data_IF_498139933766
#
_entry.id   IF_498139933766
#
_cell.length_a   1.000
_cell.length_b   1.000
_cell.length_c   1.000
_cell.angle_alpha   90.00
_cell.angle_beta   90.00
_cell.angle_gamma   90.00
#
_symmetry.space_group_name_H-M   'P 1'
#
loop_
_entity.id
_entity.type
_entity.pdbx_description
1 polymer ?
#
# COMPACT_ATOMS: atom_id res chain seq x y z
N UNK A 1 19.93 -22.02 -1.12
CA UNK A 1 19.81 -20.68 -0.77
C UNK A 1 19.09 -21.02 0.13
N UNK A 2 19.43 -20.74 1.31
CA UNK A 2 18.19 -20.73 3.05
C UNK A 2 17.88 -19.23 2.68
N UNK A 3 16.75 -19.23 2.60
CA UNK A 3 16.11 -18.06 2.83
C UNK A 3 15.59 -17.99 4.11
N UNK A 4 15.81 -17.00 4.84
CA UNK A 4 15.43 -16.60 6.15
C UNK A 4 14.37 -15.25 6.40
N UNK A 5 13.32 -15.81 6.69
CA UNK A 5 12.24 -14.01 6.85
C UNK A 5 12.47 -13.53 7.91
N UNK A 6 12.85 -12.35 8.27
CA UNK A 6 12.64 -11.31 9.45
C UNK A 6 11.99 -10.19 9.68
N UNK A 7 11.35 -10.09 10.12
CA UNK A 7 10.40 -8.56 10.54
C UNK A 7 11.58 -7.67 11.18
N UNK A 8 11.55 -6.88 10.44
CA UNK A 8 12.61 -5.43 11.30
C UNK A 8 12.24 -4.59 11.58
N UNK A 9 10.83 -4.17 11.30
CA UNK A 9 10.19 -3.18 12.14
C UNK A 9 8.57 -3.50 11.26
N UNK A 10 7.61 -3.06 11.89
CA UNK A 10 6.38 -2.60 11.70
C UNK A 10 5.95 -1.23 12.75
N UNK A 11 5.42 -0.01 11.97
CA UNK A 11 5.47 1.25 12.17
C UNK A 11 4.24 1.78 12.05
N UNK A 12 3.46 2.10 13.34
CA UNK A 12 1.99 2.15 12.87
C UNK A 12 1.80 3.64 11.95
N UNK A 13 0.92 4.02 11.28
CA UNK A 13 0.60 5.24 10.45
C UNK A 13 0.36 6.03 11.56
N UNK A 14 -0.38 6.30 12.68
CA UNK A 14 -0.49 7.12 13.90
C UNK A 14 0.90 8.23 14.11
N UNK A 15 1.77 7.16 14.54
CA UNK A 15 3.06 7.82 14.89
C UNK A 15 4.36 8.61 14.25
N UNK A 16 4.11 8.49 13.22
CA UNK A 16 5.17 9.30 12.58
C UNK A 16 4.52 10.04 11.40
N UNK A 17 4.86 11.63 10.33
CA UNK A 17 4.35 11.73 9.78
C UNK A 17 4.97 10.65 8.30
N UNK A 18 4.46 10.65 7.31
CA UNK A 18 4.87 9.78 6.03
C UNK A 18 5.55 9.97 4.60
N UNK A 19 6.60 10.91 5.49
CA UNK A 19 7.54 11.88 4.09
C UNK A 19 8.15 10.59 3.80
N UNK A 20 8.75 10.95 2.89
CA UNK A 20 9.65 10.00 2.03
C UNK A 20 11.08 9.94 2.69
N UNK A 21 11.38 11.02 3.41
CA UNK A 21 12.46 11.40 4.58
C UNK A 21 12.45 9.87 5.79
N UNK A 22 11.35 10.53 6.29
CA UNK A 22 10.57 9.86 7.44
C UNK A 22 10.85 8.42 7.62
N UNK A 23 10.21 7.90 6.75
CA UNK A 23 10.17 6.26 5.60
C UNK A 23 11.85 5.89 5.85
N UNK A 24 12.44 7.14 5.04
CA UNK A 24 14.08 6.19 4.73
C UNK A 24 14.51 5.93 6.04
N UNK A 25 14.72 7.19 7.38
CA UNK A 25 14.95 7.20 8.47
C UNK A 25 14.84 6.00 9.48
N UNK A 26 13.15 5.86 9.41
CA UNK A 26 13.14 4.49 10.24
C UNK A 26 13.50 3.57 9.85
N UNK A 27 13.07 3.33 7.96
CA UNK A 27 14.16 1.79 7.84
C UNK A 27 15.43 1.68 8.21
N UNK A 28 16.65 2.81 7.88
CA UNK A 28 17.59 2.70 8.29
C UNK A 28 17.72 2.49 10.27
N UNK A 29 17.17 3.08 10.78
CA UNK A 29 16.79 2.79 12.34
C UNK A 29 16.76 1.06 12.80
N UNK A 30 15.72 0.83 11.59
CA UNK A 30 15.42 -0.50 12.00
C UNK A 30 16.15 -1.60 11.10
N UNK A 31 17.24 -1.44 10.57
CA UNK A 31 18.18 -2.04 10.30
C UNK A 31 19.39 -2.24 10.71
N UNK A 32 19.37 -0.96 11.35
CA UNK A 32 20.76 -0.71 12.42
C UNK A 32 20.41 -1.80 13.61
N UNK A 33 19.21 -1.16 14.45
CA UNK A 33 18.45 -2.18 15.81
C UNK A 33 18.86 -3.61 15.47
N UNK A 34 18.82 -3.98 14.03
CA UNK A 34 19.08 -5.32 13.58
C UNK A 34 20.05 -5.70 13.46
N UNK A 35 21.21 -5.33 13.66
CA UNK A 35 22.59 -5.17 13.34
C UNK A 35 22.91 -5.42 11.82
N UNK A 36 21.88 -5.43 10.83
CA UNK A 36 22.50 -4.84 9.50
C UNK A 36 22.80 -3.38 9.18
N UNK A 37 23.93 -3.50 9.17
CA UNK A 37 24.97 -1.61 9.25
C UNK A 37 24.71 -1.20 10.58
N UNK A 38 25.38 -0.17 10.34
CA UNK A 38 25.75 0.91 11.41
C UNK A 38 24.88 2.13 10.73
N UNK A 39 23.59 2.75 11.50
CA UNK A 39 22.95 3.95 11.37
C UNK A 39 22.80 4.74 12.61
N UNK A 40 23.76 6.19 12.44
CA UNK A 40 23.87 7.24 13.67
C UNK A 40 22.67 8.53 13.04
N UNK A 41 21.73 8.48 13.45
CA UNK A 41 21.09 9.68 13.23
C UNK A 41 21.88 11.12 14.06
N UNK A 42 22.53 11.98 13.27
CA UNK A 42 22.44 12.83 14.46
C UNK A 42 22.22 14.48 13.46
N UNK A 43 20.96 14.42 13.04
CA UNK A 43 20.56 15.37 12.53
C UNK A 43 21.32 16.53 11.73
N UNK A 44 21.87 16.94 11.12
CA UNK A 44 22.12 17.18 10.05
C UNK A 44 23.76 17.09 9.14
N UNK A 45 24.95 15.84 9.59
CA UNK A 45 25.53 15.67 9.02
C UNK A 45 25.96 13.97 9.47
N UNK A 46 25.37 12.91 8.41
CA UNK A 46 25.44 11.57 9.11
C UNK A 46 26.72 11.07 9.03
N UNK A 47 27.02 10.76 10.20
CA UNK A 47 29.09 10.46 10.26
C UNK A 47 28.96 9.22 10.15
N UNK A 48 27.60 8.08 10.12
CA UNK A 48 28.17 6.80 9.46
C UNK A 48 26.84 5.93 9.52
N UNK A 49 26.41 5.51 7.42
CA UNK A 49 25.09 4.93 7.29
C UNK A 49 26.35 3.71 6.49
N UNK A 50 26.07 2.65 6.82
CA UNK A 50 26.69 1.55 5.96
C UNK A 50 25.43 1.14 5.84
N UNK A 51 24.16 0.78 5.89
CA UNK A 51 23.17 0.23 5.90
C UNK A 51 22.65 0.00 4.39
N UNK A 52 23.17 1.30 3.52
CA UNK A 52 23.03 0.76 2.31
C UNK A 52 23.74 -0.40 1.81
N UNK A 53 24.74 -0.67 2.42
CA UNK A 53 25.91 -1.45 1.77
C UNK A 53 25.48 -2.92 2.44
N UNK A 54 24.35 -3.20 3.29
CA UNK A 54 23.92 -3.72 4.25
C UNK A 54 22.68 -4.70 2.90
N UNK A 55 22.37 -3.71 2.93
CA UNK A 55 21.06 -4.27 1.92
C UNK A 55 20.81 -4.07 0.47
N UNK A 56 21.23 -5.13 0.01
CA UNK A 56 21.21 -5.55 -1.72
C UNK A 56 20.08 -5.29 -2.38
N UNK A 57 19.00 -4.81 -2.31
CA UNK A 57 18.15 -4.38 -2.81
C UNK A 57 16.79 -4.27 -2.18
N UNK A 58 15.85 -3.24 -2.53
CA UNK A 58 14.44 -2.70 -1.88
C UNK A 58 13.27 -3.22 -2.68
N UNK A 59 11.75 -3.71 -2.27
CA UNK A 59 11.11 -4.31 -3.22
C UNK A 59 9.79 -3.37 -2.34
N UNK A 60 9.11 -2.42 -3.43
CA UNK A 60 8.39 -1.80 -2.87
C UNK A 60 6.96 -1.62 -3.64
N UNK A 61 5.86 -0.68 -3.78
CA UNK A 61 4.81 -0.63 -4.24
C UNK A 61 5.47 0.90 -4.80
N UNK A 62 4.75 1.44 -5.77
CA UNK A 62 5.02 2.56 -6.43
C UNK A 62 4.73 4.20 -5.66
N UNK A 63 4.21 3.84 -4.59
CA UNK A 63 3.73 5.09 -3.42
C UNK A 63 4.75 6.00 -3.73
N UNK A 64 4.67 7.39 -3.79
CA UNK A 64 5.80 8.28 -4.04
C UNK A 64 6.36 8.65 -2.48
N UNK A 65 6.04 8.35 -1.55
CA UNK A 65 6.59 8.64 -0.31
C UNK A 65 7.71 7.29 -0.18
N UNK A 66 7.32 6.34 -0.43
CA UNK A 66 8.32 5.00 -0.05
C UNK A 66 9.48 5.21 -1.13
N UNK A 67 8.95 5.50 -2.24
CA UNK A 67 10.24 5.29 -3.61
C UNK A 67 10.99 6.55 -3.51
N UNK A 68 10.83 7.97 -2.74
CA UNK A 68 11.28 9.05 -2.22
C UNK A 68 12.04 8.91 -0.80
N UNK A 69 11.67 7.70 0.06
CA UNK A 69 12.18 7.87 1.53
C UNK A 69 13.39 6.68 1.02
N UNK A 70 13.57 5.32 -0.54
CA UNK A 70 14.04 4.56 -0.52
C UNK A 70 14.91 4.32 -1.64
N UNK A 71 15.38 5.62 -2.14
CA UNK A 71 15.93 6.11 -3.13
C UNK A 71 17.81 6.10 -3.35
N UNK A 72 17.92 6.31 -1.86
CA UNK A 72 19.01 5.68 -2.18
C UNK A 72 19.59 4.15 -1.74
N UNK A 73 18.83 3.67 -1.93
CA UNK A 73 18.71 2.04 -2.17
C UNK A 73 18.52 1.46 -3.59
N UNK A 74 19.24 0.33 -3.87
CA UNK A 74 18.69 -0.53 -5.19
C UNK A 74 17.12 -0.88 -5.23
N UNK A 75 16.46 0.15 -5.58
CA UNK A 75 14.89 -0.52 -5.73
C UNK A 75 14.25 -1.39 -6.72
N UNK A 76 13.27 -1.98 -6.36
CA UNK A 76 12.78 -2.96 -7.28
C UNK A 76 11.17 -3.09 -7.36
N UNK A 77 10.58 -2.84 -8.36
CA UNK A 77 8.39 -2.76 -8.09
C UNK A 77 8.32 -3.96 -7.33
N UNK A 78 7.31 -4.19 -6.73
CA UNK A 78 6.56 -5.29 -6.06
C UNK A 78 5.56 -5.75 -7.27
N UNK A 79 5.88 -6.76 -7.66
CA UNK A 79 5.09 -7.92 -8.39
C UNK A 79 3.66 -8.01 -8.15
N UNK A 80 2.97 -7.79 -6.89
CA UNK A 80 1.67 -7.80 -6.52
C UNK A 80 1.26 -6.34 -6.95
N UNK A 81 1.52 -5.14 -6.60
CA UNK A 81 1.33 -3.90 -6.50
C UNK A 81 1.34 -3.86 -8.62
N UNK A 82 2.37 -4.36 -9.40
CA UNK A 82 2.34 -4.92 -11.01
C UNK A 82 1.08 -5.16 -11.17
N UNK A 83 0.85 -6.56 -10.76
CA UNK A 83 -0.38 -7.38 -11.17
C UNK A 83 -1.93 -6.35 -10.51
N UNK A 84 -1.57 -5.94 -9.17
CA UNK A 84 -3.22 -5.12 -9.46
C UNK A 84 -3.12 -3.88 -10.34
N UNK A 85 -2.12 -3.21 -10.55
CA UNK A 85 -2.36 -2.44 -11.50
C UNK A 85 -2.57 -3.04 -13.32
N UNK A 86 -2.10 -4.12 -13.52
CA UNK A 86 -2.63 -5.04 -14.79
C UNK A 86 -4.28 -5.11 -14.69
N UNK A 87 -4.77 -5.06 -13.65
CA UNK A 87 -6.29 -5.54 -13.09
C UNK A 87 -6.80 -4.17 -13.17
N UNK A 88 -6.25 -3.12 -13.18
CA UNK A 88 -6.64 -2.19 -12.81
C UNK A 88 -6.80 -1.31 -14.41
N UNK A 89 -5.48 -1.48 -15.39
CA UNK A 89 -5.79 -1.10 -16.48
C UNK A 89 -7.25 -1.73 -17.60
N UNK A 90 -6.90 -3.19 -17.40
CA UNK A 90 -8.52 -3.99 -17.67
C UNK A 90 -9.71 -3.54 -17.14
N UNK A 91 -9.54 -3.05 -16.05
CA UNK A 91 -10.76 -2.76 -15.98
C UNK A 91 -10.94 -1.00 -16.43
N UNK A 92 -10.26 -0.35 -16.92
CA UNK A 92 -10.40 1.15 -17.40
C UNK A 92 -10.52 0.80 -18.75
N UNK A 93 -10.21 -0.57 -19.65
CA UNK A 93 -10.90 -0.75 -20.92
C UNK A 93 -11.98 -0.10 -21.57
N UNK A 94 -12.74 0.29 -22.76
CA UNK A 94 -13.76 0.46 -23.30
C UNK A 94 -15.01 -0.99 -23.05
N UNK A 95 -16.06 -0.55 -22.55
CA UNK A 95 -17.28 -1.63 -22.44
C UNK A 95 -16.85 -2.55 -21.02
N UNK A 96 -15.68 -2.91 -20.79
CA UNK A 96 -15.01 -3.29 -19.51
C UNK A 96 -15.66 -2.26 -18.31
N UNK A 97 -15.00 -0.62 -18.71
CA UNK A 97 -15.61 0.24 -17.76
C UNK A 97 -16.53 0.72 -17.60
N UNK A 98 -17.70 0.74 -18.24
CA UNK A 98 -19.27 1.12 -18.09
C UNK A 98 -19.96 0.19 -17.07
N UNK A 99 -19.19 -1.29 -17.48
CA UNK A 99 -19.85 -2.24 -16.94
C UNK A 99 -19.69 -2.36 -15.41
N UNK A 100 -18.42 -2.06 -15.06
CA UNK A 100 -17.50 -2.11 -13.91
C UNK A 100 -18.05 -0.76 -12.86
N UNK A 101 -18.37 0.31 -13.54
CA UNK A 101 -19.22 1.68 -13.04
C UNK A 101 -20.26 1.34 -12.45
N UNK A 102 -21.00 0.66 -13.74
CA UNK A 102 -22.44 0.45 -12.69
C UNK A 102 -22.40 -0.89 -11.81
N UNK A 103 -21.60 -1.56 -11.28
CA UNK A 103 -21.17 -2.53 -10.46
C UNK A 103 -20.87 -1.96 -9.41
N UNK A 104 -19.96 -0.65 -9.55
CA UNK A 104 -19.62 0.00 -8.16
C UNK A 104 -20.90 0.83 -7.84
N UNK A 105 -21.79 1.37 -8.77
CA UNK A 105 -22.56 2.12 -7.88
C UNK A 105 -23.53 1.32 -7.64
N UNK A 106 -23.53 0.25 -7.79
CA UNK A 106 -24.93 -0.63 -7.14
C UNK A 106 -24.17 -1.01 -5.64
N UNK A 107 -22.89 -1.52 -6.07
CA UNK A 107 -21.97 -2.00 -4.69
C UNK A 107 -22.38 -0.32 -3.48
N UNK A 108 -21.78 0.46 -3.86
CA UNK A 108 -22.49 1.98 -3.03
C UNK A 108 -23.66 2.13 -2.56
N UNK A 109 -24.63 2.05 -3.60
CA UNK A 109 -26.15 2.39 -3.20
C UNK A 109 -26.18 1.35 -2.12
N UNK A 110 -26.01 0.19 -2.41
CA UNK A 110 -26.53 -0.86 -0.86
C UNK A 110 -25.72 -0.67 0.13
N UNK A 111 -24.24 -0.27 0.22
CA UNK A 111 -23.42 0.05 1.39
C UNK A 111 -24.49 1.23 2.02
N UNK A 112 -24.86 2.42 1.22
CA UNK A 112 -25.67 3.14 1.93
C UNK A 112 -26.95 2.98 2.24
N UNK A 113 -27.92 2.24 1.63
CA UNK A 113 -28.94 1.56 1.22
C UNK A 113 -29.73 1.01 3.24
N UNK A 114 -30.12 1.57 3.88
CA UNK A 114 -30.70 1.34 5.43
C UNK A 114 -31.77 0.28 4.96
N UNK A 115 -32.33 0.56 4.28
CA UNK A 115 -33.51 -0.86 3.61
C UNK A 115 -32.38 -2.35 3.41
N UNK A 116 -31.36 -2.22 2.36
CA UNK A 116 -30.39 -3.14 1.99
C UNK A 116 -29.74 -3.44 3.58
N UNK A 117 -29.22 -2.81 3.84
CA UNK A 117 -28.80 -3.07 5.45
C UNK A 117 -29.21 -4.04 6.55
N UNK A 118 -30.58 -3.50 6.17
CA UNK A 118 -31.51 -4.11 7.26
C UNK A 118 -31.87 -5.70 6.69
N UNK A 119 -32.23 -5.55 5.20
CA UNK A 119 -32.58 -6.75 4.69
C UNK A 119 -31.67 -7.94 4.63
N UNK A 120 -30.36 -7.52 4.13
CA UNK A 120 -29.64 -8.28 4.40
C UNK A 120 -28.95 -9.34 6.30
N UNK A 121 -29.19 -8.12 7.16
CA UNK A 121 -28.99 -8.27 8.63
C UNK A 121 -30.01 -9.66 8.55
N UNK A 122 -31.53 -9.32 8.16
CA UNK A 122 -32.51 -10.09 8.02
C UNK A 122 -31.90 -11.48 7.87
N UNK A 123 -31.31 -11.40 6.59
CA UNK A 123 -30.58 -13.13 5.91
C UNK A 123 -29.64 -13.48 6.69
N UNK A 124 -29.11 -12.67 6.97
CA UNK A 124 -28.12 -13.34 7.99
C UNK A 124 -28.14 -14.20 9.25
N UNK A 125 -29.21 -13.23 9.82
CA UNK A 125 -30.01 -13.95 11.10
C UNK A 125 -30.85 -15.28 10.51
N UNK A 126 -31.55 -15.07 9.53
CA UNK A 126 -32.20 -15.96 8.97
C UNK A 126 -31.69 -17.50 9.00
N UNK A 127 -30.49 -17.46 8.07
CA UNK A 127 -29.47 -18.15 7.74
C UNK A 127 -28.22 -18.73 8.63
N UNK A 128 -27.99 -17.97 9.65
CA UNK A 128 -27.14 -18.15 10.38
C UNK A 128 -25.88 -18.19 9.59
N UNK A 129 -25.62 -17.14 9.14
CA UNK A 129 -24.48 -16.38 8.66
C UNK A 129 -23.84 -15.23 9.68
N UNK A 130 -22.56 -15.18 9.15
CA UNK A 130 -21.64 -13.82 9.84
C UNK A 130 -21.91 -12.94 9.68
N UNK A 131 -21.93 -11.65 10.49
CA UNK A 131 -22.50 -10.68 10.14
C UNK A 131 -21.72 -10.18 9.60
N UNK A 132 -21.51 -10.15 8.35
CA UNK A 132 -20.69 -9.16 7.06
C UNK A 132 -21.50 -8.22 6.84
N UNK A 133 -20.76 -6.80 6.76
CA UNK A 133 -21.10 -5.87 6.67
C UNK A 133 -20.53 -5.84 4.73
N UNK A 134 -21.51 -5.06 3.85
CA UNK A 134 -21.21 -4.17 2.34
C UNK A 134 -19.87 -4.36 2.55
N UNK A 135 -19.28 -4.74 1.45
CA UNK A 135 -17.60 -4.44 1.49
C UNK A 135 -17.64 -3.09 1.11
N UNK A 136 -16.82 -2.16 1.87
CA UNK A 136 -16.67 -0.80 1.48
C UNK A 136 -15.35 -0.78 0.39
N UNK A 137 -16.15 0.09 -0.73
CA UNK A 137 -15.38 0.42 -1.29
C UNK A 137 -14.49 1.42 -1.33
N UNK A 138 -12.82 1.66 -0.17
CA UNK A 138 -12.48 2.57 -0.39
C UNK A 138 -11.81 2.85 -1.48
N UNK A 139 -11.89 3.81 -1.75
CA UNK A 139 -10.54 4.90 -3.15
C UNK A 139 -9.53 4.18 -2.98
N UNK A 140 -8.79 4.04 -2.34
CA UNK A 140 -7.34 3.59 -2.32
C UNK A 140 -7.12 2.33 -2.71
N UNK A 141 -8.17 1.37 -2.92
CA UNK A 141 -8.49 0.19 -3.47
C UNK A 141 -8.05 0.28 -4.96
N UNK A 142 -8.58 1.41 -5.62
CA UNK A 142 -8.69 1.52 -6.96
C UNK A 142 -8.24 2.78 -7.59
N UNK A 143 -7.60 3.76 -7.17
CA UNK A 143 -6.66 4.89 -7.24
C UNK A 143 -7.37 5.49 -8.61
N UNK A 144 -8.91 5.76 -9.00
CA UNK A 144 -9.12 6.89 -9.92
C UNK A 144 -9.50 8.43 -9.44
N UNK A 145 -8.60 8.63 -8.57
CA UNK A 145 -8.72 9.72 -8.49
C UNK A 145 -6.89 10.37 -8.78
N UNK A 146 -5.93 9.54 -9.36
CA UNK A 146 -4.94 10.06 -9.66
C UNK A 146 -4.26 9.95 -11.17
N UNK A 147 -4.58 10.34 -12.35
CA UNK A 147 -4.04 10.32 -13.48
C UNK A 147 -2.44 9.71 -13.85
N UNK A 148 -2.47 8.38 -14.67
CA UNK A 148 -1.57 7.91 -15.07
C UNK A 148 -0.84 8.39 -15.56
N UNK A 149 -0.95 9.76 -16.20
CA UNK A 149 -0.29 10.85 -16.66
C UNK A 149 0.96 11.31 -15.72
N UNK A 150 0.33 11.53 -14.35
CA UNK A 150 1.49 12.48 -13.78
C UNK A 150 2.37 11.39 -12.69
N UNK A 151 2.61 10.03 -13.03
CA UNK A 151 3.55 9.37 -12.76
C UNK A 151 4.86 9.24 -13.98
N UNK A 152 5.14 9.55 -14.92
CA UNK A 152 5.75 9.54 -15.69
C UNK A 152 6.23 10.97 -15.99
N UNK A 153 6.98 11.45 -14.66
CA UNK A 153 8.30 13.19 -15.04
C UNK A 153 9.16 12.80 -14.62
N UNK A 154 9.97 12.89 -15.73
CA UNK A 154 11.30 12.80 -16.29
C UNK A 154 12.07 13.25 -14.61
#
# INVERSE_FOLDING_TARGET
>A
MNLHEKLLGAIPFSDVRHTGYEIGEATKVCCADMGDGVYTDSTKDCVEDTVKDSVHCTVSDSASNIVNGWNTFDGHECNDHLLALCVHAYLDTPGVKEVFRKLRGMTTHFNHSVIGQKFLHECQNLYKLNNITPPQDNDTRTGWGVPLSRRSGT
#
